data_IF_826432074971
#
_entry.id   IF_826432074971
#
_cell.length_a   1.000
_cell.length_b   1.000
_cell.length_c   1.000
_cell.angle_alpha   90.00
_cell.angle_beta   90.00
_cell.angle_gamma   90.00
#
_symmetry.space_group_name_H-M   'P 1'
#
loop_
_entity.id
_entity.type
_entity.pdbx_description
1 polymer ?
#
# COMPACT_ATOMS: atom_id res chain seq x y z
N UNK A 1 14.26 8.82 -23.05
CA UNK A 1 13.17 8.47 -21.79
C UNK A 1 14.09 9.47 -20.83
N UNK A 2 13.51 10.68 -20.68
CA UNK A 2 13.86 11.17 -19.27
C UNK A 2 13.87 10.95 -17.78
N UNK A 3 14.59 10.46 -17.92
CA UNK A 3 14.94 9.26 -15.99
C UNK A 3 14.64 10.51 -15.02
N UNK A 4 14.71 12.13 -16.15
CA UNK A 4 14.40 13.22 -15.03
C UNK A 4 12.48 13.05 -14.41
N UNK A 5 11.68 12.00 -14.67
CA UNK A 5 10.81 12.15 -14.17
C UNK A 5 10.78 11.34 -12.93
N UNK A 6 11.71 10.23 -12.70
CA UNK A 6 11.80 9.29 -11.42
C UNK A 6 12.67 9.89 -11.18
N UNK A 7 12.79 11.29 -10.95
CA UNK A 7 13.81 11.93 -10.04
C UNK A 7 12.82 13.29 -9.27
N UNK A 8 11.75 13.30 -10.05
CA UNK A 8 10.54 14.17 -9.16
C UNK A 8 9.39 13.41 -8.46
N UNK A 9 9.76 12.02 -8.39
CA UNK A 9 8.82 10.98 -7.70
C UNK A 9 9.51 11.09 -6.34
N UNK A 10 8.58 11.33 -4.89
CA UNK A 10 9.12 11.23 -3.70
C UNK A 10 9.88 9.78 -3.55
N UNK A 11 10.84 10.14 -2.42
CA UNK A 11 12.06 8.71 -2.87
C UNK A 11 11.04 7.80 -1.81
N UNK A 12 10.42 7.66 -1.13
CA UNK A 12 9.94 6.62 -0.78
C UNK A 12 9.08 5.69 -1.72
N UNK A 13 8.07 6.42 -2.34
CA UNK A 13 7.25 6.12 -3.41
C UNK A 13 7.64 5.25 -4.91
N UNK A 14 9.00 6.57 -4.99
CA UNK A 14 10.27 5.81 -6.06
C UNK A 14 10.25 4.39 -5.58
N UNK A 15 10.63 4.52 -4.74
CA UNK A 15 11.22 2.53 -4.26
C UNK A 15 9.53 1.88 -4.34
N UNK A 16 8.91 1.73 -3.67
CA UNK A 16 7.62 0.91 -3.94
C UNK A 16 7.13 0.84 -5.04
N UNK A 17 7.69 2.24 -6.31
CA UNK A 17 6.86 1.58 -8.23
C UNK A 17 7.97 0.83 -8.95
N UNK A 18 9.53 1.35 -8.62
CA UNK A 18 10.47 0.49 -8.86
C UNK A 18 10.36 -1.17 -8.92
N UNK A 19 10.48 -1.29 -7.20
CA UNK A 19 10.26 -2.08 -6.90
C UNK A 19 8.85 -3.37 -7.77
N UNK A 20 7.76 -2.54 -7.48
CA UNK A 20 6.48 -2.78 -8.43
C UNK A 20 6.61 -2.91 -9.45
N UNK A 21 7.06 -2.29 -10.50
CA UNK A 21 7.69 -2.34 -11.71
C UNK A 21 8.09 -3.63 -12.25
N UNK A 22 9.47 -3.55 -11.49
CA UNK A 22 10.57 -4.33 -11.69
C UNK A 22 9.56 -5.96 -11.67
N UNK A 23 9.21 -6.45 -10.36
CA UNK A 23 7.93 -7.23 -10.37
C UNK A 23 7.17 -7.82 -10.93
N UNK A 24 6.51 -6.81 -11.38
CA UNK A 24 5.66 -7.29 -12.35
C UNK A 24 6.16 -8.13 -13.95
N UNK A 25 7.40 -6.56 -14.21
CA UNK A 25 8.30 -6.72 -15.30
C UNK A 25 8.54 -8.96 -15.09
N UNK A 26 9.74 -9.04 -13.97
CA UNK A 26 10.17 -10.07 -13.67
C UNK A 26 9.61 -11.38 -14.24
N UNK A 27 8.15 -11.05 -13.65
CA UNK A 27 6.83 -12.08 -13.67
C UNK A 27 6.57 -12.35 -15.01
N UNK A 28 6.30 -11.27 -15.86
CA UNK A 28 5.35 -11.07 -17.05
C UNK A 28 6.47 -11.95 -18.09
N UNK A 29 7.47 -11.87 -18.10
CA UNK A 29 8.76 -12.60 -19.07
C UNK A 29 9.29 -13.54 -18.45
N UNK A 30 8.69 -14.63 -17.23
CA UNK A 30 9.08 -15.40 -16.88
C UNK A 30 9.74 -16.24 -16.45
N UNK A 31 10.51 -14.82 -16.04
CA UNK A 31 12.38 -14.36 -15.26
C UNK A 31 11.69 -15.04 -13.51
N UNK A 32 10.94 -15.00 -13.05
CA UNK A 32 10.18 -14.96 -12.02
C UNK A 32 8.85 -16.00 -11.46
N UNK A 33 8.93 -16.91 -11.04
CA UNK A 33 7.23 -17.72 -10.92
C UNK A 33 6.82 -16.97 -10.04
N UNK A 34 5.37 -16.67 -10.52
CA UNK A 34 4.24 -15.89 -9.48
C UNK A 34 4.05 -16.54 -8.38
N UNK A 35 4.43 -17.77 -7.88
CA UNK A 35 4.03 -18.26 -6.48
C UNK A 35 5.19 -18.05 -5.83
N UNK A 36 6.59 -17.30 -6.72
CA UNK A 36 7.58 -16.93 -5.46
C UNK A 36 7.25 -15.37 -4.53
N UNK A 37 6.49 -14.81 -5.22
CA UNK A 37 5.42 -13.68 -4.99
C UNK A 37 4.55 -13.84 -4.10
N UNK A 38 3.85 -14.99 -3.27
CA UNK A 38 3.03 -15.05 -2.89
C UNK A 38 3.91 -15.00 -1.17
N UNK A 39 3.10 -14.76 -0.10
CA UNK A 39 2.66 -15.21 1.08
C UNK A 39 2.61 -16.36 1.84
N UNK A 40 3.32 -17.32 2.16
CA UNK A 40 2.80 -18.48 3.03
C UNK A 40 3.68 -18.44 4.28
N UNK A 41 2.50 -18.83 5.80
CA UNK A 41 3.70 -18.57 7.09
C UNK A 41 4.37 -19.69 6.64
N UNK A 42 3.84 -21.25 6.44
CA UNK A 42 4.80 -21.67 6.66
C UNK A 42 6.12 -21.89 5.41
N UNK A 43 5.65 -21.17 4.58
CA UNK A 43 7.22 -21.14 3.67
C UNK A 43 7.75 -20.28 3.94
N UNK A 44 7.58 -18.81 4.43
CA UNK A 44 8.27 -17.98 5.11
C UNK A 44 9.50 -18.26 6.06
N UNK A 45 8.62 -18.98 7.41
CA UNK A 45 9.24 -19.65 8.46
C UNK A 45 9.75 -20.99 8.46
N UNK A 46 8.75 -21.91 7.94
CA UNK A 46 9.40 -23.35 8.40
C UNK A 46 10.73 -23.80 7.26
N UNK A 47 10.09 -23.17 5.83
CA UNK A 47 11.14 -23.31 4.69
C UNK A 47 12.18 -21.84 4.38
N UNK A 48 12.25 -21.17 5.72
CA UNK A 48 12.78 -20.19 5.27
C UNK A 48 13.41 -19.62 4.08
N UNK A 49 12.22 -19.09 3.83
CA UNK A 49 12.16 -18.55 2.30
C UNK A 49 12.01 -16.93 2.89
N UNK A 50 12.34 -16.17 3.67
CA UNK A 50 11.79 -14.51 4.54
C UNK A 50 11.72 -13.51 3.50
N UNK A 51 12.38 -13.66 1.88
CA UNK A 51 12.14 -12.66 1.32
C UNK A 51 10.81 -13.03 0.89
N UNK A 52 9.46 -13.68 0.94
CA UNK A 52 8.15 -14.04 0.88
C UNK A 52 7.55 -12.65 1.97
N UNK A 53 8.21 -12.52 2.97
CA UNK A 53 7.76 -11.59 3.81
C UNK A 53 7.59 -9.46 2.66
N UNK A 54 8.76 -9.59 1.78
CA UNK A 54 8.91 -8.54 1.26
C UNK A 54 8.21 -8.77 -0.15
N UNK A 55 8.56 -9.31 -0.84
CA UNK A 55 8.12 -9.60 -1.90
C UNK A 55 6.36 -9.41 -2.46
N UNK A 56 5.91 -10.46 -1.59
CA UNK A 56 4.32 -10.07 -1.36
C UNK A 56 3.39 -9.03 -2.00
N UNK A 57 4.20 -7.92 -1.39
CA UNK A 57 4.10 -6.43 -1.61
C UNK A 57 3.96 -5.92 -2.64
N UNK A 58 5.01 -6.43 -3.51
CA UNK A 58 5.60 -5.50 -4.99
C UNK A 58 4.79 -6.12 -6.21
N UNK A 59 3.98 -7.57 -6.22
CA UNK A 59 3.77 -8.03 -7.39
C UNK A 59 2.29 -8.18 -7.07
N UNK A 60 1.52 -7.14 -8.43
CA UNK A 60 0.34 -6.64 -8.94
C UNK A 60 -0.39 -7.15 -10.07
N UNK A 61 0.22 -8.72 -10.21
CA UNK A 61 -0.42 -9.51 -11.24
C UNK A 61 0.54 -9.33 -12.66
N UNK A 62 0.34 -9.94 -13.59
CA UNK A 62 1.18 -10.02 -14.87
C UNK A 62 0.41 -8.17 -15.66
N UNK A 63 1.61 -8.24 -16.55
CA UNK A 63 1.67 -7.52 -17.08
C UNK A 63 0.22 -6.82 -18.17
N UNK A 64 -0.87 -6.11 -17.22
CA UNK A 64 -2.04 -5.94 -18.10
C UNK A 64 -2.13 -4.68 -17.81
N UNK A 65 -3.86 -4.30 -17.91
CA UNK A 65 -4.45 -3.07 -17.79
C UNK A 65 -4.95 -2.87 -15.98
N UNK A 66 -5.35 -3.74 -15.84
CA UNK A 66 -5.62 -3.59 -14.26
C UNK A 66 -3.53 -3.69 -13.39
N UNK A 67 -2.94 -4.57 -13.29
CA UNK A 67 -1.56 -3.88 -12.70
C UNK A 67 -1.04 -2.66 -13.11
N UNK A 68 -1.62 -1.73 -14.84
CA UNK A 68 -1.22 -0.48 -15.01
C UNK A 68 -1.74 0.25 -13.60
N UNK A 69 -3.25 0.20 -13.97
CA UNK A 69 -4.29 1.05 -12.49
C UNK A 69 -3.95 0.56 -11.55
N UNK A 70 -3.72 -0.36 -11.14
CA UNK A 70 -3.19 -0.25 -9.38
C UNK A 70 -1.70 0.34 -9.47
N UNK A 71 -0.78 -0.03 -10.15
CA UNK A 71 0.46 0.97 -9.77
C UNK A 71 0.06 2.57 -10.13
N UNK A 72 -0.44 2.96 -11.11
CA UNK A 72 -1.02 4.23 -11.00
C UNK A 72 -2.16 4.86 -9.82
N UNK A 73 -2.58 3.75 -9.00
CA UNK A 73 -3.02 4.41 -7.86
C UNK A 73 -2.24 4.41 -6.71
N UNK A 74 -1.17 2.83 -6.80
CA UNK A 74 -0.42 3.34 -5.69
C UNK A 74 0.52 4.34 -5.72
N UNK A 75 1.15 5.13 -6.85
CA UNK A 75 1.86 6.01 -7.62
C UNK A 75 1.25 7.39 -6.93
N UNK A 76 -0.43 7.80 -7.22
CA UNK A 76 -1.07 8.94 -6.76
C UNK A 76 -1.46 9.11 -5.40
N UNK A 77 -1.29 7.60 -5.05
CA UNK A 77 -1.92 7.56 -3.44
C UNK A 77 -0.44 7.57 -3.01
N UNK A 78 0.67 7.01 -2.74
CA UNK A 78 1.88 7.43 -2.02
C UNK A 78 2.52 8.54 -2.01
N UNK A 79 2.45 8.76 -3.48
CA UNK A 79 3.47 10.18 -3.45
C UNK A 79 2.19 11.22 -2.56
N UNK A 80 1.19 11.76 -2.86
CA UNK A 80 -0.11 12.35 -1.92
C UNK A 80 -0.02 12.50 -0.73
N UNK A 81 0.12 11.13 0.17
CA UNK A 81 0.72 10.71 1.32
C UNK A 81 2.42 11.40 1.62
N UNK A 82 3.02 11.06 1.29
CA UNK A 82 4.64 11.46 1.66
C UNK A 82 4.87 12.72 0.89
N UNK A 83 4.33 13.69 0.16
CA UNK A 83 5.06 15.03 -0.18
C UNK A 83 3.75 15.72 0.82
N UNK A 84 2.32 15.58 1.03
CA UNK A 84 1.69 16.48 1.85
C UNK A 84 1.41 16.18 3.08
N UNK A 85 1.60 15.19 3.62
CA UNK A 85 1.39 14.51 4.93
C UNK A 85 2.47 14.22 5.47
N UNK A 86 3.23 13.52 5.21
CA UNK A 86 4.86 13.29 5.66
C UNK A 86 5.74 14.16 5.23
N UNK A 87 5.40 15.61 4.97
CA UNK A 87 6.36 16.33 4.12
C UNK A 87 8.04 16.08 4.74
N UNK A 88 8.46 16.34 4.42
CA UNK A 88 9.71 16.11 5.08
C UNK A 88 10.15 15.17 6.43
N UNK A 89 9.31 14.16 6.28
CA UNK A 89 9.41 13.02 7.37
C UNK A 89 8.76 11.63 6.71
N UNK A 90 10.18 11.45 6.01
CA UNK A 90 10.44 9.80 5.08
C UNK A 90 10.36 8.74 6.51
N UNK A 91 10.96 9.10 7.59
CA UNK A 91 11.06 7.91 8.28
C UNK A 91 9.91 7.58 9.18
N UNK A 92 9.28 8.43 9.33
CA UNK A 92 7.79 8.19 10.06
C UNK A 92 6.39 7.64 9.22
N UNK A 93 7.22 7.93 7.37
CA UNK A 93 6.40 7.75 6.27
C UNK A 93 6.57 5.97 6.23
N UNK A 94 8.31 5.97 6.23
CA UNK A 94 8.78 4.08 6.05
C UNK A 94 7.48 3.40 7.33
N UNK A 95 8.12 4.24 8.67
CA UNK A 95 7.27 3.44 10.18
C UNK A 95 6.13 3.34 9.65
N UNK A 96 5.46 4.21 8.91
CA UNK A 96 3.64 3.74 8.81
C UNK A 96 3.78 2.67 7.78
N UNK A 97 4.36 2.81 6.62
CA UNK A 97 4.20 1.51 5.78
C UNK A 97 5.00 0.24 6.41
N UNK A 98 5.60 -0.16 7.29
CA UNK A 98 6.35 -1.24 7.85
C UNK A 98 5.22 -1.47 8.67
N UNK A 99 4.68 -0.82 9.12
CA UNK A 99 3.40 -1.00 10.24
C UNK A 99 2.25 -1.77 9.39
N UNK A 100 1.88 -0.95 8.56
CA UNK A 100 0.39 -1.22 7.47
C UNK A 100 0.93 -3.02 7.27
N UNK A 101 2.42 -3.13 6.27
CA UNK A 101 3.15 -4.65 6.04
C UNK A 101 2.95 -5.51 6.85
N UNK A 102 3.55 -5.50 8.46
CA UNK A 102 2.90 -6.22 9.64
C UNK A 102 2.05 -6.36 9.91
N UNK A 103 0.91 -5.48 9.91
CA UNK A 103 -0.48 -5.77 10.06
C UNK A 103 -1.16 -6.62 8.83
N UNK A 104 -0.94 -6.78 7.53
CA UNK A 104 -1.06 -7.58 6.58
C UNK A 104 -1.17 -8.89 6.71
N UNK A 105 0.78 -9.15 6.96
CA UNK A 105 1.08 -10.51 7.30
C UNK A 105 0.72 -10.92 8.46
N UNK A 106 0.67 -10.46 9.43
CA UNK A 106 -0.40 -10.64 10.82
C UNK A 106 -2.00 -11.36 9.96
N UNK A 107 -2.66 -10.56 9.80
CA UNK A 107 -4.12 -10.67 9.19
C UNK A 107 -4.11 -11.88 8.02
N UNK A 108 -3.20 -12.27 7.05
CA UNK A 108 -2.78 -13.12 6.37
C UNK A 108 -2.37 -14.31 7.00
N UNK A 109 -1.55 -14.14 8.08
CA UNK A 109 -1.08 -15.34 9.00
C UNK A 109 -2.10 -16.09 9.71
N UNK A 110 -3.10 -15.41 10.46
CA UNK A 110 -4.62 -15.45 11.00
C UNK A 110 -5.54 -15.82 9.60
N UNK A 111 -5.14 -16.17 8.77
CA UNK A 111 -6.26 -16.20 7.05
C UNK A 111 -7.61 -15.31 6.91
N UNK A 112 -7.42 -14.45 8.14
CA UNK A 112 -8.77 -13.13 8.18
C UNK A 112 -7.96 -11.87 6.20
N UNK A 113 -7.29 -12.34 5.79
CA UNK A 113 -7.04 -12.09 4.71
C UNK A 113 -6.61 -13.57 3.59
N UNK A 114 -7.62 -13.46 3.12
CA UNK A 114 -7.68 -14.89 1.73
C UNK A 114 -6.56 -14.77 0.82
N UNK A 115 -6.32 -13.70 0.37
CA UNK A 115 -5.30 -13.68 -1.13
C UNK A 115 -3.85 -13.70 -0.59
N UNK A 116 -3.22 -14.80 -1.02
CA UNK A 116 -2.25 -15.14 -0.71
C UNK A 116 -0.78 -13.82 -1.43
N UNK A 117 -1.36 -13.24 -2.32
CA UNK A 117 -1.19 -11.50 -2.55
C UNK A 117 -1.17 -10.96 -1.73
N UNK A 118 -0.14 -9.44 -0.98
CA UNK A 118 -0.39 -8.49 -0.57
C UNK A 118 -0.28 -7.43 -0.83
N UNK A 119 -0.08 -7.19 -2.29
CA UNK A 119 0.56 -5.95 -2.46
C UNK A 119 -1.39 -5.19 -3.28
N UNK A 120 -2.13 -5.39 -3.54
CA UNK A 120 -3.79 -5.04 -3.47
C UNK A 120 -4.06 -4.59 -2.10
N UNK A 121 -3.93 -5.74 -1.01
CA UNK A 121 -4.65 -5.05 -0.21
C UNK A 121 -3.80 -3.75 0.48
N UNK A 122 -2.24 -3.67 0.05
CA UNK A 122 -1.25 -3.08 0.97
C UNK A 122 -1.75 -1.36 0.05
N UNK A 123 -2.13 -1.58 -1.35
CA UNK A 123 -2.66 -0.36 -1.67
C UNK A 123 -4.26 0.09 -1.34
N UNK A 124 -5.05 -1.03 -1.41
CA UNK A 124 -6.08 -0.64 -0.32
C UNK A 124 -5.96 0.06 0.78
N UNK A 125 -5.28 -0.52 1.74
CA UNK A 125 -4.88 0.11 2.98
C UNK A 125 -4.49 1.63 3.08
N UNK A 126 -3.49 1.76 2.12
CA UNK A 126 -3.05 3.29 1.70
C UNK A 126 -3.92 4.18 0.98
N UNK A 127 -4.99 3.59 0.49
CA UNK A 127 -6.06 4.40 -0.20
C UNK A 127 -7.10 4.90 0.78
N UNK A 128 -7.24 4.00 2.35
CA UNK A 128 -8.06 4.35 2.99
C UNK A 128 -7.63 5.49 3.74
N UNK A 129 -6.29 4.89 3.92
CA UNK A 129 -5.04 6.29 5.08
C UNK A 129 -5.25 7.85 4.12
N UNK A 130 -5.22 7.49 3.24
CA UNK A 130 -5.30 9.39 1.84
C UNK A 130 -6.34 9.33 2.56
N UNK A 131 -7.67 8.72 2.19
CA UNK A 131 -9.03 9.18 2.56
C UNK A 131 -9.30 9.68 3.78
N UNK A 132 -8.48 9.33 4.87
CA UNK A 132 -8.78 10.07 5.89
C UNK A 132 -7.22 11.14 6.31
N UNK A 133 -6.13 11.05 5.76
CA UNK A 133 -5.53 12.38 6.07
C UNK A 133 -5.38 13.68 5.52
N UNK A 134 -6.23 13.13 4.03
CA UNK A 134 -5.98 14.19 3.16
C UNK A 134 -7.81 14.36 2.30
N UNK A 135 -8.85 14.32 3.10
CA UNK A 135 -10.47 14.12 2.91
C UNK A 135 -10.84 15.11 2.06
N UNK A 136 -10.40 16.35 1.70
CA UNK A 136 -11.13 17.76 0.95
C UNK A 136 -10.04 17.21 -0.61
N UNK A 137 -9.12 16.58 -0.59
CA UNK A 137 -8.24 16.69 -1.83
C UNK A 137 -9.33 15.60 -2.70
N UNK A 138 -8.99 16.04 -4.32
CA UNK A 138 -9.76 15.33 -5.35
C UNK A 138 -9.32 14.48 -5.52
N UNK A 139 -9.52 13.35 -6.58
CA UNK A 139 -9.06 12.46 -7.22
C UNK A 139 -9.38 11.94 -8.46
N UNK A 140 -9.34 12.34 -9.79
CA UNK A 140 -9.89 11.63 -11.04
C UNK A 140 -9.83 10.69 -11.11
N UNK A 141 -10.75 9.45 -11.30
CA UNK A 141 -10.58 8.31 -11.34
C UNK A 141 -11.20 8.23 -13.12
N UNK A 142 -9.30 7.88 -13.40
CA UNK A 142 -9.45 7.30 -14.93
C UNK A 142 -9.40 8.52 -15.83
N UNK A 143 -9.55 10.05 -15.07
CA UNK A 143 -10.22 11.15 -16.20
C UNK A 143 -11.51 11.66 -16.14
N UNK A 144 -11.95 10.69 -16.18
CA UNK A 144 -13.49 10.58 -16.07
C UNK A 144 -14.59 10.85 -14.78
N UNK A 145 -14.07 10.67 -13.33
CA UNK A 145 -14.59 11.04 -12.45
C UNK A 145 -14.35 11.53 -11.24
N UNK A 146 -14.49 12.84 -11.00
CA UNK A 146 -13.61 13.31 -9.87
C UNK A 146 -14.39 12.97 -8.63
N UNK A 147 -13.89 12.49 -7.86
CA UNK A 147 -14.15 12.03 -6.15
C UNK A 147 -13.84 12.87 -5.51
N UNK A 148 -14.25 13.35 -4.27
CA UNK A 148 -13.40 13.23 -2.99
C UNK A 148 -12.38 12.10 -2.78
N UNK A 149 -11.13 12.54 -1.81
CA UNK A 149 -10.29 11.45 -1.65
C UNK A 149 -10.80 10.51 -0.82
N UNK A 150 -12.05 11.18 0.30
CA UNK A 150 -12.57 10.77 1.79
C UNK A 150 -13.35 9.51 0.99
N UNK A 151 -14.45 9.61 -0.20
CA UNK A 151 -14.76 8.24 -0.53
C UNK A 151 -14.32 7.36 -0.88
N UNK A 152 -12.75 7.46 -1.64
CA UNK A 152 -12.18 6.43 -2.25
C UNK A 152 -12.41 4.94 -1.83
N UNK A 153 -11.89 4.75 -0.58
CA UNK A 153 -11.94 3.62 0.11
C UNK A 153 -13.82 2.66 -0.39
N UNK A 154 -14.38 3.83 -0.34
CA UNK A 154 -16.25 3.21 -0.09
C UNK A 154 -15.91 2.84 -2.11
N UNK A 155 -15.58 3.73 -2.80
CA UNK A 155 -15.77 4.05 -4.35
C UNK A 155 -14.86 2.31 -4.52
N UNK A 156 -13.88 2.13 -4.78
CA UNK A 156 -13.09 0.83 -4.92
C UNK A 156 -13.31 -0.35 -3.90
N UNK A 157 -14.20 -0.24 -2.87
CA UNK A 157 -14.98 -1.49 -2.57
C UNK A 157 -16.12 -1.98 -3.37
N UNK A 158 -17.13 -0.61 -3.82
CA UNK A 158 -18.35 -1.04 -4.75
C UNK A 158 -17.86 -1.07 -5.69
N UNK A 159 -16.55 -0.68 -6.59
CA UNK A 159 -16.07 -1.42 -7.93
C UNK A 159 -15.25 -2.58 -7.78
N UNK A 160 -14.63 -3.15 -6.28
CA UNK A 160 -14.31 -4.23 -6.45
C UNK A 160 -15.59 -5.46 -6.45
N UNK A 161 -16.59 -5.17 -5.66
CA UNK A 161 -17.71 -6.05 -5.54
C UNK A 161 -18.35 -6.00 -7.12
N UNK A 162 -18.46 -4.61 -7.83
CA UNK A 162 -18.92 -5.09 -9.28
C UNK A 162 -18.38 -5.66 -10.39
N UNK A 163 -17.23 -5.70 -10.00
CA UNK A 163 -16.29 -6.44 -10.86
C UNK A 163 -15.78 -8.03 -10.70
N UNK A 164 -16.25 -8.37 -9.69
CA UNK A 164 -15.80 -9.18 -8.75
C UNK A 164 -14.32 -9.80 -8.42
N UNK A 165 -13.92 -8.74 -8.72
CA UNK A 165 -12.43 -9.39 -7.84
C UNK A 165 -11.62 -9.78 -7.35
N UNK A 166 -12.38 -9.19 -5.52
CA UNK A 166 -11.78 -9.67 -4.50
C UNK A 166 -13.23 -9.98 -3.64
N UNK A 167 -13.27 -10.60 -2.49
CA UNK A 167 -14.13 -11.06 -1.54
C UNK A 167 -14.22 -9.88 -0.97
N UNK A 168 -15.15 -9.10 -0.36
CA UNK A 168 -15.75 -7.85 0.37
C UNK A 168 -14.52 -8.27 1.40
N UNK A 169 -14.98 -9.30 2.42
CA UNK A 169 -14.49 -9.69 3.83
C UNK A 169 -12.88 -9.11 3.49
N UNK A 170 -11.95 -9.25 2.46
CA UNK A 170 -10.87 -9.22 2.41
C UNK A 170 -10.30 -7.88 2.29
N UNK A 171 -11.19 -6.74 1.74
CA UNK A 171 -10.71 -5.36 1.38
C UNK A 171 -11.28 -4.52 2.81
N UNK A 172 -12.41 -5.65 3.24
CA UNK A 172 -12.74 -4.57 4.78
C UNK A 172 -11.34 -4.66 5.77
N UNK A 173 -10.59 -6.15 5.60
CA UNK A 173 -9.70 -6.06 6.21
C UNK A 173 -8.31 -4.99 6.15
N UNK A 174 -8.15 -4.97 4.78
CA UNK A 174 -7.20 -3.84 4.58
C UNK A 174 -7.66 -2.28 5.18
N UNK A 175 -8.73 -2.12 5.07
CA UNK A 175 -9.23 -0.87 5.19
C UNK A 175 -9.29 -1.04 6.75
N UNK A 176 -9.69 -1.85 7.58
CA UNK A 176 -9.28 -1.58 9.29
C UNK A 176 -7.91 -1.92 9.53
N UNK A 177 -6.93 -2.10 8.25
CA UNK A 177 -5.67 -1.85 8.95
C UNK A 177 -5.53 -0.49 8.58
N UNK A 178 -5.86 0.34 7.29
CA UNK A 178 -5.85 1.75 7.14
C UNK A 178 -6.20 2.21 8.33
N UNK A 179 -7.44 2.07 8.94
CA UNK A 179 -8.13 2.41 10.28
C UNK A 179 -7.11 2.76 11.35
N UNK A 180 -6.34 1.60 11.58
CA UNK A 180 -5.72 1.15 12.61
C UNK A 180 -4.40 1.95 12.71
N UNK A 181 -3.92 2.12 11.39
CA UNK A 181 -2.59 3.57 10.84
C UNK A 181 -3.02 5.09 11.10
N UNK A 182 -4.37 5.57 10.92
CA UNK A 182 -4.73 6.15 10.81
C UNK A 182 -5.06 7.26 12.49
N UNK A 183 -5.86 5.80 13.25
CA UNK A 183 -5.62 6.13 14.41
C UNK A 183 -4.04 6.49 15.09
N UNK A 184 -3.26 5.37 15.28
CA UNK A 184 -2.22 5.80 15.89
C UNK A 184 -1.00 6.92 15.29
N UNK A 185 -2.08 7.44 14.31
CA UNK A 185 -0.99 8.66 13.74
C UNK A 185 -1.69 9.86 14.53
N UNK A 186 -3.11 10.04 14.14
CA UNK A 186 -3.89 11.26 14.28
C UNK A 186 -4.77 11.03 15.38
N UNK A 187 -5.51 10.38 16.26
CA UNK A 187 -5.95 10.51 17.52
C UNK A 187 -5.37 10.01 18.60
N UNK A 188 -4.27 8.63 18.29
CA UNK A 188 -3.79 8.32 19.86
C UNK A 188 -2.90 9.02 20.46
N UNK A 189 -1.92 10.08 18.92
CA UNK A 189 -0.95 11.10 20.29
C UNK A 189 -1.88 12.40 20.64
N UNK A 190 -3.06 12.41 20.03
CA UNK A 190 -3.73 13.60 20.95
C UNK A 190 -4.04 13.01 22.14
N UNK A 191 -4.91 11.81 22.35
CA UNK A 191 -5.19 11.29 23.67
C UNK A 191 -3.63 11.04 24.32
N UNK A 192 -2.71 10.47 24.05
CA UNK A 192 -1.76 9.79 25.10
C UNK A 192 -0.76 10.52 24.73
N UNK A 193 -0.22 11.72 24.00
CA UNK A 193 0.96 12.51 23.54
C UNK A 193 2.10 11.89 23.14
N UNK A 194 1.66 10.27 23.59
CA UNK A 194 2.32 9.43 22.29
C UNK A 194 2.52 9.46 21.00
N UNK A 195 3.63 9.78 20.50
CA UNK A 195 3.45 9.45 19.40
C UNK A 195 4.07 8.49 18.23
N UNK A 196 3.74 6.68 18.36
CA UNK A 196 4.03 5.85 17.54
C UNK A 196 5.05 5.49 16.70
N UNK A 197 4.27 6.28 15.68
CA UNK A 197 4.64 6.46 14.40
C UNK A 197 5.71 7.73 13.77
N UNK A 198 5.90 8.55 14.93
CA UNK A 198 6.72 9.62 14.97
C UNK A 198 8.25 9.70 15.21
N UNK A 199 8.90 8.37 14.50
CA UNK A 199 10.33 8.86 15.47
C UNK A 199 11.24 9.84 14.72
N UNK A 200 11.20 10.16 13.87
CA UNK A 200 12.03 10.62 12.90
C UNK A 200 12.49 12.38 13.88
N UNK A 201 11.17 12.84 15.07
CA UNK A 201 11.84 13.26 15.36
C UNK A 201 13.00 13.54 16.85
N UNK A 202 13.44 12.54 16.93
CA UNK A 202 14.35 11.94 17.72
C UNK A 202 15.67 11.70 16.83
N UNK A 203 15.74 11.86 15.61
CA UNK A 203 17.31 11.71 14.72
C UNK A 203 17.26 13.06 14.18
N UNK A 204 16.34 14.53 14.67
CA UNK A 204 16.87 15.64 14.10
C UNK A 204 17.33 16.19 14.57
N UNK A 205 17.99 15.76 15.51
CA UNK A 205 18.83 16.68 17.07
C UNK A 205 20.68 16.15 16.43
#
# INVERSE_FOLDING_TARGET
>A
MDFNFLWEIPPVTRLLLCLSVISVVLVSFGLVHPLQMIFSPTLAFQEKHYWRLVSTFFYFGPLNLSSIIELHWLYMVSSSIELQYFHRRRLDYCLTLFTGAGLLLFLRSTRAIETPYLSNQFSKTLVYLFGRLLPHQEASIFGLLTVQVRYLPLVFLLMSVMFGEVGIGTEVMADLVGHILWYLLEIFPRITKIHPLRVQRYFIR
#
